data_IF_873473915010
#
_entry.id   IF_873473915010
#
_cell.length_a   1.000
_cell.length_b   1.000
_cell.length_c   1.000
_cell.angle_alpha   90.00
_cell.angle_beta   90.00
_cell.angle_gamma   90.00
#
_symmetry.space_group_name_H-M   'P 1'
#
loop_
_entity.id
_entity.type
_entity.pdbx_description
1 polymer ?
#
# COMPACT_ATOMS: atom_id res chain seq x y z
N UNK A 1 -58.84 -22.43 -68.15
CA UNK A 1 -57.38 -22.11 -68.23
C UNK A 1 -56.93 -20.74 -68.26
N UNK A 2 -55.76 -20.08 -67.24
CA UNK A 2 -54.72 -20.37 -66.52
C UNK A 2 -53.75 -19.22 -67.82
N UNK A 3 -53.32 -17.93 -67.16
CA UNK A 3 -52.45 -18.01 -66.00
C UNK A 3 -51.66 -17.09 -65.58
N UNK A 4 -51.91 -15.56 -64.41
CA UNK A 4 -51.91 -14.57 -64.05
C UNK A 4 -50.76 -14.97 -63.43
N UNK A 5 -49.42 -14.92 -63.83
CA UNK A 5 -47.88 -15.06 -63.37
C UNK A 5 -47.79 -13.72 -62.92
N UNK A 6 -48.15 -13.72 -61.63
CA UNK A 6 -47.93 -12.36 -60.89
C UNK A 6 -46.35 -12.70 -60.15
N UNK A 7 -45.21 -11.98 -60.89
CA UNK A 7 -43.91 -11.86 -60.32
C UNK A 7 -43.84 -10.93 -59.59
N UNK A 8 -44.34 -10.89 -58.28
CA UNK A 8 -44.36 -9.68 -57.30
C UNK A 8 -42.87 -9.86 -57.03
N UNK A 9 -41.54 -9.18 -57.42
CA UNK A 9 -40.41 -8.80 -57.04
C UNK A 9 -40.45 -8.25 -55.43
N UNK A 10 -39.81 -8.77 -54.27
CA UNK A 10 -39.74 -8.32 -53.60
C UNK A 10 -38.71 -7.70 -52.81
N UNK A 11 -38.59 -6.14 -53.03
CA UNK A 11 -37.61 -5.70 -52.79
C UNK A 11 -36.90 -5.57 -51.54
N UNK A 12 -35.55 -6.09 -51.25
CA UNK A 12 -35.34 -5.83 -49.65
C UNK A 12 -35.28 -4.44 -49.08
N UNK A 13 -35.48 -4.35 -47.73
CA UNK A 13 -35.84 -3.48 -46.75
C UNK A 13 -34.66 -2.94 -46.75
N UNK A 14 -34.64 -1.50 -46.72
CA UNK A 14 -33.88 -0.62 -46.79
C UNK A 14 -33.53 0.07 -45.30
N UNK A 15 -32.55 -0.44 -44.49
CA UNK A 15 -32.46 -0.08 -43.17
C UNK A 15 -31.66 1.03 -43.11
N UNK A 16 -31.89 2.25 -42.58
CA UNK A 16 -31.03 3.78 -42.24
C UNK A 16 -30.22 3.73 -40.66
N UNK A 17 -29.38 3.62 -40.94
CA UNK A 17 -28.75 4.17 -39.34
C UNK A 17 -28.08 5.53 -38.93
N UNK A 18 -28.53 5.48 -37.84
CA UNK A 18 -27.40 7.05 -37.64
C UNK A 18 -26.65 6.74 -36.47
N UNK A 19 -25.29 7.09 -36.75
CA UNK A 19 -23.74 6.95 -35.90
C UNK A 19 -23.62 8.07 -35.09
N UNK A 20 -24.35 8.46 -33.85
CA UNK A 20 -24.32 9.70 -33.47
C UNK A 20 -22.92 10.71 -33.67
N UNK A 21 -21.86 9.83 -33.89
CA UNK A 21 -20.57 10.59 -33.03
C UNK A 21 -19.29 9.97 -33.42
N UNK A 22 -18.07 10.45 -32.93
CA UNK A 22 -16.52 10.01 -33.51
C UNK A 22 -16.14 8.98 -32.80
N UNK A 23 -15.16 8.52 -33.19
CA UNK A 23 -14.44 7.54 -32.03
C UNK A 23 -13.05 8.42 -31.16
N UNK A 24 -13.51 9.44 -31.53
CA UNK A 24 -12.26 10.02 -30.91
C UNK A 24 -12.75 10.53 -29.29
N UNK A 25 -14.14 10.28 -28.74
CA UNK A 25 -14.64 10.37 -27.28
C UNK A 25 -14.26 8.67 -26.62
N UNK A 26 -13.73 7.99 -27.54
CA UNK A 26 -14.07 6.57 -26.88
C UNK A 26 -12.09 5.56 -27.32
N UNK A 27 -11.20 6.68 -27.54
CA UNK A 27 -9.80 6.36 -28.07
C UNK A 27 -9.50 5.76 -26.68
N UNK A 28 -9.52 6.03 -25.16
CA UNK A 28 -9.42 5.18 -23.93
C UNK A 28 -10.51 4.69 -23.50
N UNK A 29 -11.35 4.41 -24.25
CA UNK A 29 -12.57 3.77 -23.81
C UNK A 29 -12.87 1.90 -24.44
N UNK A 30 -13.92 2.07 -25.59
CA UNK A 30 -14.42 1.00 -26.17
C UNK A 30 -13.11 0.70 -27.19
N UNK A 31 -12.47 1.72 -27.83
CA UNK A 31 -11.34 1.47 -28.60
C UNK A 31 -10.21 0.82 -28.38
N UNK A 32 -9.96 0.61 -26.81
CA UNK A 32 -8.79 0.10 -26.11
C UNK A 32 -9.76 -1.76 -25.79
N UNK A 33 -8.55 -2.44 -26.48
CA UNK A 33 -8.57 -3.77 -25.90
C UNK A 33 -8.92 -3.62 -24.65
N UNK A 34 -7.84 -3.62 -24.28
CA UNK A 34 -7.87 -3.47 -22.16
C UNK A 34 -9.07 -3.29 -21.70
N UNK A 35 -9.71 -1.94 -22.15
CA UNK A 35 -11.00 -1.24 -21.27
C UNK A 35 -11.93 -2.56 -21.97
N UNK A 36 -12.06 -2.93 -23.12
CA UNK A 36 -13.51 -4.22 -23.30
C UNK A 36 -13.00 -5.07 -22.87
N UNK A 37 -11.95 -5.75 -22.12
CA UNK A 37 -11.55 -6.80 -21.51
C UNK A 37 -12.30 -6.62 -20.03
N UNK A 38 -11.68 -5.96 -19.45
CA UNK A 38 -12.08 -5.10 -18.10
C UNK A 38 -13.49 -5.11 -17.88
N UNK A 39 -14.11 -4.83 -18.59
CA UNK A 39 -16.02 -4.74 -18.59
C UNK A 39 -16.15 -5.77 -18.84
N UNK A 40 -15.84 -6.76 -19.48
CA UNK A 40 -16.25 -7.96 -19.76
C UNK A 40 -16.88 -7.68 -21.06
N UNK A 41 -17.02 -7.05 -22.06
CA UNK A 41 -17.44 -6.57 -23.15
C UNK A 41 -16.93 -7.88 -24.29
N UNK A 42 -15.44 -8.04 -23.76
CA UNK A 42 -15.05 -9.02 -24.97
C UNK A 42 -14.36 -10.33 -23.67
N UNK A 43 -14.50 -11.76 -24.39
CA UNK A 43 -13.87 -12.79 -23.72
C UNK A 43 -12.93 -12.60 -24.20
N UNK A 44 -11.31 -12.94 -23.36
CA UNK A 44 -10.30 -13.65 -23.00
C UNK A 44 -9.63 -14.63 -24.21
N UNK A 45 -10.90 -15.52 -24.69
CA UNK A 45 -10.56 -16.04 -26.06
C UNK A 45 -10.46 -15.43 -27.27
N UNK A 46 -11.33 -14.47 -27.28
CA UNK A 46 -11.06 -13.33 -28.97
C UNK A 46 -10.22 -12.59 -28.69
N UNK A 47 -9.73 -12.13 -27.19
CA UNK A 47 -8.63 -10.97 -27.50
C UNK A 47 -7.68 -11.89 -26.52
N UNK A 48 -6.44 -12.58 -26.97
CA UNK A 48 -5.32 -12.58 -25.95
C UNK A 48 -4.91 -11.68 -24.72
N UNK A 49 -4.69 -11.48 -23.74
CA UNK A 49 -3.88 -10.77 -22.98
C UNK A 49 -2.41 -10.96 -23.32
N UNK A 50 -1.96 -9.44 -23.21
CA UNK A 50 -0.31 -9.39 -23.46
C UNK A 50 0.39 -10.27 -22.67
N UNK A 51 0.27 -11.39 -23.21
CA UNK A 51 1.75 -12.19 -22.95
C UNK A 51 2.88 -12.03 -23.42
N UNK A 52 3.56 -11.68 -22.52
CA UNK A 52 4.95 -11.29 -22.47
C UNK A 52 5.82 -12.82 -22.88
N UNK A 53 6.14 -12.93 -23.66
CA UNK A 53 7.38 -14.35 -24.23
C UNK A 53 8.75 -14.43 -23.66
N UNK A 54 8.67 -13.20 -23.10
CA UNK A 54 10.10 -12.79 -22.45
C UNK A 54 10.79 -13.68 -21.62
N UNK A 55 11.86 -13.66 -21.09
CA UNK A 55 12.65 -14.70 -19.80
C UNK A 55 12.37 -13.89 -18.46
N UNK A 56 12.21 -12.62 -18.71
CA UNK A 56 11.83 -12.08 -17.02
C UNK A 56 10.46 -12.07 -16.84
N UNK A 57 9.21 -12.37 -17.76
CA UNK A 57 7.79 -12.40 -17.67
C UNK A 57 7.87 -13.40 -16.42
N UNK A 58 8.16 -14.51 -16.48
CA UNK A 58 7.52 -15.27 -14.77
C UNK A 58 8.78 -15.08 -13.92
N UNK A 59 9.30 -14.23 -13.95
CA UNK A 59 10.50 -13.69 -12.75
C UNK A 59 9.39 -13.03 -11.39
N UNK A 60 9.64 -13.35 -10.62
CA UNK A 60 8.70 -12.34 -9.57
C UNK A 60 9.20 -11.11 -9.10
N UNK A 61 8.02 -10.37 -8.86
CA UNK A 61 8.73 -9.19 -8.00
C UNK A 61 9.89 -8.68 -6.96
N UNK A 62 9.74 -10.13 -6.08
CA UNK A 62 11.15 -10.02 -5.47
C UNK A 62 12.39 -10.45 -5.86
N UNK A 63 12.50 -10.44 -7.52
CA UNK A 63 13.75 -10.63 -7.96
C UNK A 63 13.92 -9.44 -8.78
N UNK A 64 13.54 -8.08 -8.22
CA UNK A 64 13.76 -6.92 -8.54
C UNK A 64 14.29 -6.16 -7.90
N UNK A 65 15.71 -5.79 -7.84
CA UNK A 65 16.88 -4.76 -7.04
C UNK A 65 15.86 -3.90 -6.66
N UNK A 66 14.53 -3.67 -5.74
CA UNK A 66 14.37 -3.09 -5.27
C UNK A 66 15.26 -2.23 -4.04
N UNK A 67 16.54 -2.04 -4.57
CA UNK A 67 17.29 -1.50 -3.14
C UNK A 67 17.37 -0.39 -2.98
N UNK A 68 16.14 0.12 -1.82
CA UNK A 68 16.02 1.01 -0.68
C UNK A 68 15.25 0.94 0.38
N UNK A 69 15.83 1.22 1.43
CA UNK A 69 14.90 1.53 2.68
C UNK A 69 13.69 1.95 2.05
N UNK A 70 12.26 1.84 2.07
CA UNK A 70 11.05 2.66 1.80
C UNK A 70 10.72 3.28 3.07
N UNK A 71 11.41 4.75 2.14
CA UNK A 71 10.71 5.96 2.61
C UNK A 71 8.98 5.65 2.91
N UNK A 72 8.77 6.62 3.99
CA UNK A 72 7.07 6.71 4.24
C UNK A 72 7.21 7.68 4.96
N UNK A 73 5.54 8.22 4.98
CA UNK A 73 5.24 9.44 5.67
C UNK A 73 4.28 8.98 6.38
N UNK A 74 3.66 9.34 7.47
CA UNK A 74 2.13 9.74 8.01
C UNK A 74 1.45 10.82 7.18
N UNK A 75 0.07 10.66 7.48
CA UNK A 75 -1.09 11.62 7.36
C UNK A 75 -1.11 13.05 8.26
N UNK A 76 -0.07 13.68 9.02
CA UNK A 76 -0.38 14.26 9.87
C UNK A 76 1.21 15.11 9.18
N UNK A 77 1.77 14.86 8.42
CA UNK A 77 2.83 15.72 7.83
C UNK A 77 2.01 16.47 7.04
N UNK A 78 3.27 17.78 7.25
CA UNK A 78 2.61 18.77 7.07
C UNK A 78 2.82 18.58 4.97
N UNK A 79 2.17 19.27 4.07
CA UNK A 79 2.55 19.64 2.93
C UNK A 79 4.21 20.06 2.48
N UNK A 80 4.33 21.45 3.24
CA UNK A 80 5.96 21.79 3.29
C UNK A 80 6.76 21.21 3.32
N UNK A 81 6.57 20.06 4.86
CA UNK A 81 7.84 19.35 5.08
C UNK A 81 7.83 18.02 4.55
N UNK A 82 6.62 17.84 3.65
CA UNK A 82 6.49 16.59 3.24
C UNK A 82 7.64 16.42 1.65
N UNK A 83 7.49 17.96 1.09
CA UNK A 83 8.05 18.54 -0.15
C UNK A 83 9.31 18.63 -0.04
N UNK A 84 10.01 19.27 1.41
CA UNK A 84 11.01 19.37 1.89
C UNK A 84 12.06 18.14 2.16
N UNK A 85 10.76 16.93 2.68
CA UNK A 85 11.84 15.83 3.10
C UNK A 85 12.10 15.25 1.32
N UNK A 86 11.37 15.05 0.25
CA UNK A 86 11.20 14.72 -0.71
C UNK A 86 12.40 14.94 -1.56
N UNK A 87 12.72 16.04 -1.90
CA UNK A 87 13.72 17.04 -2.33
C UNK A 87 15.65 16.82 -1.56
N UNK A 88 15.41 16.78 -0.37
CA UNK A 88 16.33 16.48 0.24
C UNK A 88 16.35 14.65 0.55
N UNK A 89 15.79 14.13 0.35
CA UNK A 89 16.27 12.78 -0.17
C UNK A 89 16.08 11.89 -1.30
N UNK A 90 15.80 13.02 -2.27
CA UNK A 90 15.77 12.99 -3.44
C UNK A 90 14.74 12.00 -3.90
N UNK A 91 13.96 11.53 -3.61
CA UNK A 91 12.69 10.45 -3.93
C UNK A 91 12.08 11.36 -4.63
N UNK A 92 10.88 11.18 -6.16
CA UNK A 92 10.20 11.83 -6.48
C UNK A 92 8.48 11.41 -5.87
N UNK A 93 8.53 10.28 -5.14
CA UNK A 93 6.95 10.06 -4.51
C UNK A 93 6.93 9.23 -3.42
N UNK A 94 5.92 9.02 -2.05
CA UNK A 94 6.49 8.78 -1.42
C UNK A 94 4.97 7.73 -0.59
N UNK A 95 4.75 6.98 -0.24
CA UNK A 95 3.46 6.51 0.28
C UNK A 95 3.21 6.43 1.99
N UNK A 96 1.94 6.90 2.12
CA UNK A 96 1.36 7.90 3.08
C UNK A 96 0.63 6.45 3.64
N UNK A 97 1.16 6.01 5.01
CA UNK A 97 0.77 4.91 5.92
C UNK A 97 0.27 5.85 7.29
N UNK A 98 -1.00 4.87 7.61
CA UNK A 98 -1.17 5.23 9.09
C UNK A 98 -0.75 4.01 10.33
N UNK A 99 -0.73 4.64 11.46
CA UNK A 99 -0.28 4.19 12.36
C UNK A 99 -0.77 2.37 12.29
N UNK A 100 -1.42 2.17 12.12
CA UNK A 100 -2.00 0.82 11.82
C UNK A 100 -1.71 -0.39 10.55
N UNK A 101 -0.62 0.62 9.82
CA UNK A 101 -0.26 0.13 8.59
C UNK A 101 -0.84 -0.34 6.99
N UNK A 102 -2.37 0.70 7.22
CA UNK A 102 -2.72 0.83 6.11
C UNK A 102 -2.47 2.02 5.11
N UNK A 103 -1.84 1.33 3.85
CA UNK A 103 -1.26 2.62 3.16
C UNK A 103 -2.94 3.33 2.55
N UNK A 104 -2.66 4.23 2.79
CA UNK A 104 -4.08 5.75 2.41
C UNK A 104 -3.82 6.37 0.62
N UNK A 105 -2.77 6.32 0.46
CA UNK A 105 -2.37 6.82 -0.85
C UNK A 105 -1.13 7.02 -1.09
N UNK A 106 -0.31 7.39 -2.18
CA UNK A 106 0.35 7.97 -2.48
C UNK A 106 0.55 9.38 -3.07
N UNK A 107 1.72 10.05 -2.63
CA UNK A 107 1.97 11.70 -2.95
C UNK A 107 3.21 11.96 -3.94
N UNK A 108 3.30 12.76 -4.71
CA UNK A 108 4.28 13.33 -5.65
C UNK A 108 4.91 14.49 -4.89
N UNK A 109 6.41 14.69 -4.85
CA UNK A 109 7.27 16.22 -5.11
C UNK A 109 6.15 16.81 -6.38
N UNK A 110 6.26 16.65 -7.33
CA UNK A 110 5.75 17.95 -8.25
C UNK A 110 4.21 17.98 -8.20
N UNK A 111 3.23 17.01 -7.65
CA UNK A 111 1.61 17.29 -7.63
C UNK A 111 1.58 18.12 -5.85
N UNK A 112 2.55 17.61 -5.32
CA UNK A 112 2.22 18.95 -3.89
C UNK A 112 2.71 20.23 -4.41
N UNK A 113 3.90 20.56 -4.81
CA UNK A 113 4.37 21.83 -5.48
C UNK A 113 3.55 22.32 -6.16
N UNK A 114 3.23 21.80 -7.52
CA UNK A 114 1.92 22.18 -8.14
C UNK A 114 0.69 22.73 -7.39
N UNK A 115 0.28 21.77 -6.37
CA UNK A 115 -0.73 22.39 -6.25
C UNK A 115 -0.68 24.06 -5.03
N UNK A 116 0.59 23.79 -4.24
CA UNK A 116 0.74 24.66 -3.53
C UNK A 116 0.88 26.03 -3.62
N UNK A 117 1.71 26.36 -4.89
CA UNK A 117 2.13 27.45 -6.33
C UNK A 117 0.64 27.61 -6.69
N UNK A 118 -0.46 27.07 -6.52
CA UNK A 118 -1.52 27.45 -7.68
C UNK A 118 -2.76 27.39 -6.65
N UNK A 119 -2.26 27.54 -4.99
CA UNK A 119 -3.24 28.47 -4.29
C UNK A 119 -4.09 26.75 -3.76
N UNK A 120 -4.34 25.58 -4.65
CA UNK A 120 -5.04 24.37 -4.28
C UNK A 120 -5.17 23.57 -3.11
N UNK A 121 -3.65 24.02 -2.65
CA UNK A 121 -3.44 22.96 -1.09
C UNK A 121 -2.71 24.41 -0.40
N UNK A 122 -2.76 24.39 1.04
CA UNK A 122 -2.06 25.04 2.07
C UNK A 122 -0.85 24.19 2.27
N UNK A 123 0.41 25.34 2.29
CA UNK A 123 1.50 24.60 2.94
C UNK A 123 1.59 24.17 4.08
N UNK A 124 0.65 24.82 5.18
CA UNK A 124 0.83 24.00 6.32
C UNK A 124 -0.35 22.97 6.22
N UNK A 125 -1.08 22.46 5.71
CA UNK A 125 -1.98 21.71 5.75
C UNK A 125 -1.77 20.36 5.83
N UNK A 126 -1.59 19.05 6.02
CA UNK A 126 -1.58 18.27 6.26
C UNK A 126 -2.06 17.40 5.28
N UNK A 127 -1.28 16.34 4.99
CA UNK A 127 -0.95 15.78 3.74
C UNK A 127 -2.73 15.08 3.47
N UNK A 128 -2.99 14.36 4.42
CA UNK A 128 -4.38 14.04 4.67
C UNK A 128 -5.34 14.67 4.05
N UNK A 129 -5.58 16.06 4.32
CA UNK A 129 -6.36 17.20 4.35
C UNK A 129 -6.52 18.21 2.94
N UNK A 130 -5.41 18.06 2.65
CA UNK A 130 -4.61 18.88 1.34
C UNK A 130 -5.13 18.54 0.17
N UNK A 131 -5.79 16.75 -0.38
CA UNK A 131 -6.52 16.24 -1.53
C UNK A 131 -5.37 16.28 -2.41
N UNK A 132 -4.21 16.35 -2.45
CA UNK A 132 -3.14 15.83 -2.92
C UNK A 132 -2.49 14.31 -3.43
N UNK A 133 -3.51 13.20 -2.39
CA UNK A 133 -3.13 11.67 -2.40
C UNK A 133 -3.45 11.39 -3.29
N UNK A 134 -2.90 10.43 -4.27
CA UNK A 134 -3.44 9.31 -5.27
C UNK A 134 -3.88 8.12 -4.49
N UNK A 135 -5.00 7.95 -4.49
CA UNK A 135 -5.66 6.91 -3.93
C UNK A 135 -5.62 5.43 -4.81
N UNK A 136 -5.41 5.53 -5.96
CA UNK A 136 -5.57 4.92 -7.00
C UNK A 136 -4.51 3.93 -7.52
N UNK A 137 -4.09 3.27 -6.94
CA UNK A 137 -2.70 2.56 -7.49
C UNK A 137 -2.73 1.11 -7.05
N UNK A 138 -2.06 0.18 -7.81
CA UNK A 138 -2.40 -1.14 -7.55
C UNK A 138 -1.20 -1.79 -6.69
N UNK A 139 -1.04 -2.83 -5.72
CA UNK A 139 -0.60 -3.72 -4.92
C UNK A 139 0.03 -4.70 -5.44
N UNK A 140 1.12 -4.88 -4.94
CA UNK A 140 1.63 -6.11 -5.48
C UNK A 140 2.52 -6.95 -4.63
N UNK A 141 2.63 -7.87 -4.48
CA UNK A 141 3.37 -8.95 -3.40
C UNK A 141 4.70 -9.26 -4.48
N UNK A 142 5.20 -9.53 -3.19
CA UNK A 142 6.63 -10.10 -3.80
C UNK A 142 6.71 -11.69 -4.80
N UNK A 143 5.72 -11.86 -4.60
CA UNK A 143 5.85 -13.47 -5.25
C UNK A 143 4.49 -13.29 -6.46
N UNK A 144 4.35 -11.93 -6.87
CA UNK A 144 3.81 -11.69 -8.05
C UNK A 144 4.59 -12.21 -9.26
N UNK A 145 4.21 -11.98 -10.74
CA UNK A 145 4.73 -12.27 -12.07
C UNK A 145 5.37 -10.97 -11.83
N UNK A 146 6.63 -10.99 -12.76
CA UNK A 146 6.91 -9.62 -13.40
C UNK A 146 6.34 -9.13 -14.44
N UNK A 147 4.99 -10.25 -15.31
CA UNK A 147 4.45 -9.91 -16.19
C UNK A 147 3.27 -9.02 -15.94
N UNK A 148 2.40 -9.52 -15.28
CA UNK A 148 1.34 -8.76 -14.15
C UNK A 148 1.93 -7.46 -13.72
N UNK A 149 2.69 -6.88 -12.98
CA UNK A 149 3.49 -5.95 -12.41
C UNK A 149 3.47 -4.93 -14.22
N UNK A 150 4.28 -5.81 -14.58
CA UNK A 150 4.47 -4.91 -16.54
C UNK A 150 3.38 -4.59 -17.22
N UNK A 151 2.31 -5.47 -16.87
CA UNK A 151 0.82 -4.81 -17.81
C UNK A 151 0.13 -3.86 -16.71
N UNK A 152 0.34 -3.77 -15.46
CA UNK A 152 0.07 -2.76 -14.54
C UNK A 152 0.49 -1.31 -14.58
N UNK A 153 1.64 -1.48 -15.27
CA UNK A 153 3.07 -0.29 -15.34
C UNK A 153 2.39 0.34 -16.55
N UNK A 154 1.72 -0.47 -17.37
CA UNK A 154 1.56 0.35 -18.81
C UNK A 154 0.71 0.65 -18.79
N UNK A 155 -0.39 1.43 -17.90
CA UNK A 155 -1.44 2.14 -17.47
C UNK A 155 -1.34 2.88 -15.97
N UNK A 156 -0.61 2.40 -15.08
CA UNK A 156 -0.28 3.31 -14.02
C UNK A 156 1.49 3.70 -14.00
N UNK A 157 2.02 4.65 -13.68
CA UNK A 157 2.88 5.42 -13.26
C UNK A 157 4.06 4.55 -12.22
N UNK A 158 3.43 4.14 -11.48
CA UNK A 158 4.11 3.54 -10.49
C UNK A 158 3.02 2.20 -9.75
N UNK A 159 3.89 1.29 -9.26
CA UNK A 159 2.72 0.09 -8.77
C UNK A 159 3.89 -0.05 -6.97
N UNK A 160 2.92 -0.34 -6.16
CA UNK A 160 3.27 -0.60 -4.44
C UNK A 160 3.37 -1.63 -4.52
N UNK A 161 4.97 -2.44 -4.09
CA UNK A 161 5.24 -3.42 -3.09
C UNK A 161 4.50 -3.46 -1.49
N UNK A 162 3.70 -4.59 -1.53
CA UNK A 162 3.32 -4.69 -0.06
C UNK A 162 3.48 -6.16 0.64
N UNK A 163 4.72 -6.29 1.88
CA UNK A 163 4.42 -7.22 2.38
C UNK A 163 3.62 -7.56 3.49
N UNK A 164 3.11 -8.82 3.93
CA UNK A 164 2.35 -9.04 5.32
C UNK A 164 3.29 -9.15 6.23
N UNK A 165 3.22 -8.43 7.75
CA UNK A 165 4.20 -8.69 8.27
C UNK A 165 3.41 -9.34 9.43
N UNK A 166 3.52 -10.22 10.19
CA UNK A 166 2.74 -10.63 11.58
C UNK A 166 4.17 -10.23 13.10
N UNK A 167 2.86 -9.58 13.61
CA UNK A 167 3.52 -8.56 14.93
C UNK A 167 2.81 -9.36 15.61
N UNK A 168 3.70 -10.18 16.87
CA UNK A 168 3.12 -10.55 18.24
C UNK A 168 3.13 -9.57 19.61
N UNK A 169 2.36 -8.61 19.78
CA UNK A 169 2.50 -7.44 20.83
C UNK A 169 2.40 -7.87 22.18
N UNK A 170 3.16 -7.28 23.07
CA UNK A 170 3.33 -7.20 24.38
C UNK A 170 1.85 -6.90 24.95
N UNK A 171 1.52 -7.62 26.54
CA UNK A 171 0.31 -7.12 27.17
C UNK A 171 1.20 -6.10 27.47
N UNK A 172 0.13 -4.87 27.41
CA UNK A 172 0.15 -3.28 27.60
C UNK A 172 -0.44 -3.07 29.12
N UNK A 173 0.81 -3.16 30.31
CA UNK A 173 0.85 -2.65 31.49
C UNK A 173 -0.24 -1.01 31.17
N UNK A 174 -1.11 -0.39 31.29
CA UNK A 174 -0.90 1.03 30.76
C UNK A 174 -0.30 1.55 32.49
N UNK A 175 0.51 2.16 32.18
CA UNK A 175 1.39 2.91 33.40
C UNK A 175 0.74 4.70 32.66
N UNK A 176 -0.55 4.79 32.84
CA UNK A 176 -1.15 6.25 32.57
C UNK A 176 -0.30 7.15 33.14
N UNK A 177 1.16 7.83 33.04
CA UNK A 177 1.59 9.23 33.57
C UNK A 177 0.54 9.97 33.29
N UNK A 178 -0.71 10.83 33.90
CA UNK A 178 -1.27 11.76 34.25
C UNK A 178 0.08 12.61 34.55
N UNK A 179 0.27 13.93 33.58
CA UNK A 179 1.01 15.20 33.76
C UNK A 179 -1.03 15.91 33.98
N UNK A 180 -0.81 16.09 35.11
CA UNK A 180 -1.16 17.23 35.52
C UNK A 180 -0.90 18.59 36.00
N UNK A 181 -1.11 19.24 34.75
CA UNK A 181 -0.88 20.48 34.89
C UNK A 181 -1.26 21.85 35.56
N UNK A 182 -0.77 22.36 36.39
CA UNK A 182 -1.41 23.38 37.17
C UNK A 182 -0.37 24.47 37.70
N UNK A 183 -0.16 25.46 37.09
CA UNK A 183 -0.07 26.56 36.98
C UNK A 183 -0.73 27.12 38.68
N UNK A 184 -0.21 28.21 39.26
CA UNK A 184 0.08 29.01 39.64
C UNK A 184 0.20 29.13 41.48
N UNK A 185 1.02 29.56 42.21
CA UNK A 185 1.24 30.57 42.57
C UNK A 185 2.39 30.95 44.13
N UNK A 186 3.21 32.04 43.83
CA UNK A 186 4.58 31.97 44.99
C UNK A 186 3.87 32.17 46.46
N UNK A 187 4.11 31.32 47.16
CA UNK A 187 4.94 31.98 48.73
C UNK A 187 6.26 31.39 49.04
N UNK A 188 6.89 32.37 50.13
CA UNK A 188 7.77 32.03 51.15
C UNK A 188 7.73 31.46 51.99
N UNK A 189 8.95 30.68 52.35
CA UNK A 189 8.64 30.28 53.84
C UNK A 189 10.02 28.87 54.44
N UNK A 190 11.08 29.28 54.70
CA UNK A 190 12.27 28.58 55.28
C UNK A 190 11.68 27.47 56.40
N UNK A 191 12.08 26.31 56.61
CA UNK A 191 13.28 25.99 57.82
C UNK A 191 13.51 24.30 57.46
N UNK A 192 14.30 24.06 57.34
CA UNK A 192 15.52 23.16 58.67
C UNK A 192 14.51 21.84 58.64
N UNK A 193 15.33 20.71 59.36
CA UNK A 193 15.42 19.65 59.78
C UNK A 193 14.10 18.65 60.52
N UNK A 194 14.28 17.46 60.40
CA UNK A 194 14.71 16.69 61.13
C UNK A 194 14.27 15.31 60.54
N UNK A 195 15.25 13.82 61.07
CA UNK A 195 15.08 12.87 60.99
C UNK A 195 13.76 12.14 61.74
N UNK A 196 13.07 10.66 61.26
CA UNK A 196 13.15 10.13 62.16
C UNK A 196 13.16 8.29 61.58
N UNK A 197 14.14 8.04 61.84
CA UNK A 197 13.91 6.28 62.12
C UNK A 197 12.99 5.64 62.69
N UNK A 198 12.43 4.65 62.22
CA UNK A 198 11.28 3.37 62.70
C UNK A 198 11.36 2.18 62.10
N UNK A 199 12.06 1.22 62.83
CA UNK A 199 11.68 -0.22 62.36
C UNK A 199 10.93 -0.80 63.02
N UNK A 200 10.25 -2.05 62.32
CA UNK A 200 9.39 -2.89 63.11
C UNK A 200 9.95 -4.47 62.66
N UNK A 201 10.57 -5.42 63.07
CA UNK A 201 10.68 -6.38 63.40
C UNK A 201 9.29 -7.17 63.35
N UNK A 202 8.65 -8.60 62.42
CA UNK A 202 8.35 -9.65 62.94
C UNK A 202 8.16 -10.73 62.11
N UNK A 203 9.24 -11.50 62.13
CA UNK A 203 9.01 -12.95 61.55
C UNK A 203 7.51 -13.49 61.71
N UNK A 204 6.99 -14.53 60.66
CA UNK A 204 5.90 -15.39 61.05
C UNK A 204 6.04 -16.52 59.79
N UNK A 205 6.89 -17.73 60.18
CA UNK A 205 6.78 -18.87 60.10
C UNK A 205 6.03 -19.16 58.56
N UNK A 206 6.80 -20.22 57.93
CA UNK A 206 6.81 -21.21 56.73
C UNK A 206 5.50 -21.83 56.72
N UNK A 207 4.43 -21.52 55.68
CA UNK A 207 3.67 -22.87 55.50
C UNK A 207 4.37 -23.50 54.22
N UNK A 208 4.45 -24.46 53.97
CA UNK A 208 4.89 -25.45 52.43
C UNK A 208 3.50 -25.72 52.30
N UNK A 209 3.39 -25.20 51.15
CA UNK A 209 2.12 -25.36 50.20
C UNK A 209 2.50 -26.45 48.80
N UNK A 210 2.21 -27.89 49.16
CA UNK A 210 2.46 -28.67 47.59
C UNK A 210 1.62 -28.05 46.83
N UNK A 211 1.28 -27.82 45.43
CA UNK A 211 0.48 -28.20 44.48
C UNK A 211 1.28 -28.18 43.34
N UNK A 212 2.10 -29.12 43.37
CA UNK A 212 2.04 -29.95 42.11
C UNK A 212 1.29 -31.00 41.80
N UNK A 213 0.82 -30.59 40.25
CA UNK A 213 -0.36 -31.15 39.90
C UNK A 213 -0.96 -30.41 38.87
N UNK A 214 -1.16 -29.35 38.60
CA UNK A 214 -1.98 -28.52 37.58
C UNK A 214 -1.04 -27.47 36.37
N UNK A 215 0.10 -28.08 36.38
CA UNK A 215 1.01 -27.22 35.18
C UNK A 215 0.32 -27.59 33.37
N UNK A 216 0.07 -29.09 33.70
CA UNK A 216 -0.11 -29.28 32.34
C UNK A 216 -1.72 -28.66 31.33
N UNK A 217 -2.09 -28.62 32.15
CA UNK A 217 -3.57 -27.77 31.41
C UNK A 217 -3.89 -26.49 31.47
N UNK A 218 -3.18 -25.63 32.06
CA UNK A 218 -2.26 -24.93 32.20
C UNK A 218 -1.48 -23.74 30.87
N UNK A 219 -0.76 -25.22 30.81
CA UNK A 219 0.23 -24.72 28.96
C UNK A 219 -1.05 -24.96 28.00
N UNK A 220 -1.39 -25.63 27.71
CA UNK A 220 -2.27 -25.39 26.80
C UNK A 220 -3.50 -24.49 26.33
N UNK A 221 -3.68 -23.69 28.05
CA UNK A 221 -4.95 -22.80 27.63
C UNK A 221 -4.04 -21.82 27.00
N UNK A 222 -2.90 -21.09 28.05
CA UNK A 222 -1.73 -20.04 27.71
C UNK A 222 -2.00 -20.21 26.08
N UNK A 223 -1.32 -21.50 24.94
CA UNK A 223 -1.09 -21.51 23.99
C UNK A 223 -1.91 -20.79 23.10
N UNK A 224 -3.09 -20.98 23.37
CA UNK A 224 -4.75 -20.95 22.66
C UNK A 224 -4.62 -19.28 22.82
N UNK A 225 -4.60 -18.72 24.01
CA UNK A 225 -4.38 -17.50 24.02
C UNK A 225 -3.68 -16.55 23.32
N UNK A 226 -2.32 -17.47 23.57
CA UNK A 226 -1.08 -16.41 22.82
C UNK A 226 -1.51 -16.76 21.50
N UNK A 227 -1.83 -17.47 20.52
CA UNK A 227 -2.26 -17.33 18.88
C UNK A 227 -3.31 -16.00 19.31
N UNK A 228 -4.24 -15.35 19.94
CA UNK A 228 -5.03 -14.06 19.77
C UNK A 228 -4.60 -12.81 19.88
N UNK A 229 -2.99 -13.07 20.11
CA UNK A 229 -2.28 -11.41 20.35
C UNK A 229 -1.44 -11.41 19.13
N UNK A 230 -1.35 -12.08 18.07
CA UNK A 230 -0.45 -11.96 16.23
C UNK A 230 -1.45 -11.00 15.86
N UNK A 231 -1.03 -10.06 15.42
CA UNK A 231 -1.93 -9.33 14.45
C UNK A 231 -1.09 -9.03 13.48
N UNK A 232 -1.83 -8.84 11.98
CA UNK A 232 -1.14 -8.92 11.06
C UNK A 232 -1.21 -7.50 10.52
N UNK A 233 -0.41 -6.41 9.94
CA UNK A 233 0.25 -5.55 9.19
C UNK A 233 0.93 -5.15 7.94
N UNK A 234 0.09 -4.33 7.19
CA UNK A 234 0.65 -4.27 6.04
C UNK A 234 1.69 -3.63 6.35
N UNK A 235 2.79 -3.99 4.96
CA UNK A 235 4.59 -3.63 5.45
C UNK A 235 4.59 -2.59 3.85
N UNK A 236 4.91 -1.66 3.37
CA UNK A 236 5.45 -1.53 2.13
C UNK A 236 6.95 -1.78 2.05
N UNK A 237 7.21 -2.77 1.20
CA UNK A 237 8.59 -3.14 0.95
C UNK A 237 9.07 -2.03 -0.11
N UNK A 238 8.80 -1.42 -0.97
CA UNK A 238 9.00 -0.35 -2.30
C UNK A 238 8.06 0.20 -3.02
N UNK A 239 8.07 0.84 -3.86
CA UNK A 239 7.64 1.45 -5.17
C UNK A 239 8.46 1.24 -5.91
N UNK A 240 7.75 0.17 -7.60
CA UNK A 240 8.26 0.13 -8.48
C UNK A 240 7.76 1.34 -9.60
N UNK A 241 8.80 1.60 -10.39
CA UNK A 241 8.65 2.52 -11.83
C UNK A 241 8.52 1.28 -12.90
N UNK A 242 7.77 1.85 -14.29
CA UNK A 242 8.44 1.28 -15.53
C UNK A 242 10.19 1.35 -15.37
N UNK A 243 10.62 2.21 -15.04
CA UNK A 243 12.16 2.45 -15.61
C UNK A 243 13.01 1.20 -14.74
N UNK A 244 12.89 1.45 -13.71
CA UNK A 244 13.32 0.30 -12.47
C UNK A 244 13.28 -1.09 -13.17
N UNK A 245 12.10 -1.67 -13.41
CA UNK A 245 11.64 -2.80 -14.49
C UNK A 245 12.68 -2.94 -15.95
N UNK A 246 12.46 -1.55 -16.59
CA UNK A 246 12.98 -1.77 -17.62
C UNK A 246 14.97 -2.16 -17.76
N UNK A 247 15.34 -1.56 -16.66
CA UNK A 247 16.93 -1.09 -15.64
C UNK A 247 16.98 -2.89 -15.85
N UNK A 248 16.15 -3.80 -15.04
CA UNK A 248 16.54 -5.27 -14.71
C UNK A 248 16.51 -6.15 -15.55
N UNK A 249 15.47 -5.77 -16.54
CA UNK A 249 15.87 -6.37 -18.00
C UNK A 249 16.32 -6.43 -18.51
N UNK A 250 17.09 -5.03 -18.52
CA UNK A 250 18.50 -4.48 -19.55
C UNK A 250 19.73 -5.13 -18.80
N UNK A 251 19.67 -5.50 -17.18
CA UNK A 251 20.86 -5.71 -16.27
C UNK A 251 20.68 -7.67 -16.86
N UNK A 252 19.60 -7.98 -16.58
CA UNK A 252 19.31 -9.53 -17.01
C UNK A 252 19.89 -10.21 -18.18
N UNK A 253 19.54 -8.75 -19.30
CA UNK A 253 20.02 -9.66 -20.82
C UNK A 253 21.74 -9.38 -20.62
N UNK A 254 22.54 -8.53 -20.07
CA UNK A 254 23.72 -8.66 -20.25
C UNK A 254 24.45 -9.89 -19.83
N UNK A 255 23.73 -10.21 -18.61
CA UNK A 255 24.29 -11.58 -17.76
C UNK A 255 24.12 -12.83 -18.92
N UNK A 256 23.02 -12.66 -19.27
CA UNK A 256 23.02 -14.34 -20.07
C UNK A 256 23.73 -14.21 -21.02
N UNK A 257 23.83 -12.63 -21.91
CA UNK A 257 25.00 -12.84 -23.24
C UNK A 257 26.43 -13.28 -22.79
N UNK A 258 26.47 -13.21 -21.78
CA UNK A 258 27.53 -13.80 -20.97
C UNK A 258 28.48 -14.96 -20.90
N UNK A 259 27.42 -15.49 -20.36
CA UNK A 259 27.51 -16.91 -20.02
C UNK A 259 26.97 -17.84 -21.39
N UNK A 260 26.52 -16.92 -22.28
CA UNK A 260 26.83 -17.98 -24.10
C UNK A 260 28.20 -17.56 -24.93
N UNK A 261 29.17 -16.83 -24.13
CA UNK A 261 30.53 -16.54 -24.88
C UNK A 261 31.65 -17.25 -24.17
N UNK A 262 31.16 -18.31 -23.18
CA UNK A 262 32.64 -19.21 -22.08
C UNK A 262 31.73 -20.78 -22.72
#
# INVERSE_FOLDING_TARGET
>A
DNNNNNNKEERDPTCVVLLPDSVRNYMTKALTDDWMVDHGFIDNHVIKPKLYQAWWATQRVCDLPVSNTPLTITPDVSCKDAITLLKKEGFDMVPVIQDDGHVIGVITEGNMTSAVLSGRANPDATVANANVLYKTFHKFSMTDSLADLAQALDHEPYALIVTEQRCFSGSKSNSTTTTTTTTTTKNNGSSSSSNNDNNNTKAKRRKRNNNDDNNDEKEEQNVWSTSQRVSTRSVVSGIVTRIDLLDYISSGHKKNNNHNLE
#
